data_IF_975948697536
#
_entry.id   IF_975948697536
#
_cell.length_a   1.000
_cell.length_b   1.000
_cell.length_c   1.000
_cell.angle_alpha   90.00
_cell.angle_beta   90.00
_cell.angle_gamma   90.00
#
_symmetry.space_group_name_H-M   'P 1'
#
loop_
_entity.id
_entity.type
_entity.pdbx_description
1 polymer ?
#
# COMPACT_ATOMS: atom_id res chain seq x y z
N UNK A 1 14.36 -9.82 -18.97
CA UNK A 1 14.74 -10.11 -17.28
C UNK A 1 16.05 -10.95 -17.47
N UNK A 2 17.13 -11.32 -16.72
CA UNK A 2 17.62 -12.67 -16.31
C UNK A 2 17.12 -13.02 -15.79
N UNK A 3 17.77 -14.40 -15.58
CA UNK A 3 16.97 -15.74 -15.45
C UNK A 3 18.99 -16.25 -14.74
N UNK A 4 18.46 -17.05 -13.96
CA UNK A 4 19.59 -17.83 -13.17
C UNK A 4 19.16 -19.28 -14.36
N UNK A 5 20.39 -19.95 -14.92
CA UNK A 5 20.30 -20.74 -15.59
C UNK A 5 20.60 -22.10 -14.33
N UNK A 6 19.28 -22.97 -13.89
CA UNK A 6 19.90 -24.03 -12.61
C UNK A 6 20.72 -24.68 -12.53
N UNK A 7 20.56 -25.23 -14.21
CA UNK A 7 21.78 -26.43 -14.14
C UNK A 7 23.11 -25.76 -14.04
N UNK A 8 23.62 -24.67 -15.21
CA UNK A 8 24.77 -24.25 -14.97
C UNK A 8 25.48 -23.70 -13.72
N UNK A 9 24.24 -23.21 -12.27
CA UNK A 9 24.77 -22.37 -11.41
C UNK A 9 25.13 -24.49 -10.30
N UNK A 10 24.27 -25.37 -10.67
CA UNK A 10 24.29 -26.04 -9.84
C UNK A 10 25.56 -27.17 -10.77
N UNK A 11 25.95 -27.11 -11.69
CA UNK A 11 26.77 -27.47 -11.87
C UNK A 11 28.34 -26.83 -12.01
N UNK A 12 28.41 -25.71 -11.63
CA UNK A 12 29.34 -25.00 -11.37
C UNK A 12 30.20 -25.07 -9.65
N UNK A 13 28.80 -25.22 -8.92
CA UNK A 13 29.12 -25.57 -7.49
C UNK A 13 29.76 -27.09 -7.60
N UNK A 14 29.42 -27.79 -8.04
CA UNK A 14 29.88 -29.51 -7.74
C UNK A 14 31.09 -29.51 -8.54
N UNK A 15 31.46 -28.67 -9.56
CA UNK A 15 33.00 -28.70 -9.54
C UNK A 15 34.04 -27.74 -8.87
N UNK A 16 33.24 -27.10 -8.10
CA UNK A 16 34.37 -26.02 -7.15
C UNK A 16 34.04 -27.03 -5.56
N UNK A 17 33.34 -27.96 -5.64
CA UNK A 17 32.97 -28.95 -4.03
C UNK A 17 34.43 -29.86 -4.74
N UNK A 18 34.83 -30.16 -5.80
CA UNK A 18 35.62 -31.07 -6.23
C UNK A 18 37.18 -30.24 -6.34
N UNK A 19 37.13 -29.45 -5.67
CA UNK A 19 38.52 -28.09 -6.21
C UNK A 19 38.78 -27.92 -7.62
N UNK A 20 37.98 -28.42 -8.39
CA UNK A 20 38.27 -28.40 -10.05
C UNK A 20 37.99 -27.08 -10.64
N UNK A 21 38.63 -26.79 -11.78
CA UNK A 21 38.57 -25.46 -12.41
C UNK A 21 37.50 -25.81 -13.21
N UNK A 22 36.34 -24.75 -12.64
CA UNK A 22 35.00 -23.58 -13.20
C UNK A 22 35.66 -23.43 -14.87
N UNK A 23 34.92 -23.89 -16.05
CA UNK A 23 34.53 -23.30 -16.81
C UNK A 23 34.20 -21.68 -16.82
N UNK A 24 34.91 -21.11 -16.83
CA UNK A 24 34.60 -19.39 -17.00
C UNK A 24 34.11 -18.60 -18.14
N UNK A 25 33.72 -19.57 -19.49
CA UNK A 25 32.59 -19.49 -20.33
C UNK A 25 30.94 -19.73 -20.05
N UNK A 26 30.74 -20.78 -18.72
CA UNK A 26 29.87 -21.17 -18.84
C UNK A 26 29.02 -19.82 -17.71
N UNK A 27 28.07 -19.55 -18.62
CA UNK A 27 26.99 -18.67 -18.26
C UNK A 27 26.03 -19.04 -17.14
N UNK A 28 25.73 -18.40 -16.14
CA UNK A 28 25.09 -18.50 -15.22
C UNK A 28 23.63 -17.79 -15.05
N UNK A 29 24.00 -16.31 -15.44
CA UNK A 29 23.14 -15.44 -15.61
C UNK A 29 22.53 -15.35 -17.32
N UNK A 30 21.51 -15.34 -17.73
CA UNK A 30 21.20 -15.24 -19.46
C UNK A 30 19.75 -14.44 -19.49
N UNK A 31 19.84 -13.77 -19.95
CA UNK A 31 18.34 -12.81 -20.79
C UNK A 31 17.91 -13.90 -21.14
N UNK A 32 15.99 -13.21 -20.68
CA UNK A 32 15.01 -14.65 -21.10
C UNK A 32 14.00 -13.60 -21.10
N UNK A 33 13.29 -13.77 -22.73
CA UNK A 33 11.87 -13.40 -21.85
C UNK A 33 11.32 -13.92 -21.35
N UNK A 34 10.52 -12.80 -20.61
CA UNK A 34 9.44 -13.52 -19.01
C UNK A 34 7.94 -13.71 -20.06
N UNK A 35 7.59 -13.28 -20.60
CA UNK A 35 6.40 -13.98 -21.45
C UNK A 35 6.50 -15.36 -22.31
N UNK A 36 7.69 -15.75 -22.94
CA UNK A 36 7.47 -16.71 -23.31
C UNK A 36 8.27 -17.69 -22.89
N UNK A 37 9.23 -17.80 -21.83
CA UNK A 37 9.85 -18.36 -21.01
C UNK A 37 9.28 -18.81 -19.71
N UNK A 38 9.62 -20.34 -19.66
CA UNK A 38 9.09 -20.68 -18.26
C UNK A 38 10.05 -21.06 -17.29
N UNK A 39 9.56 -20.19 -16.00
CA UNK A 39 10.68 -19.95 -14.97
C UNK A 39 9.85 -20.40 -13.70
N UNK A 40 10.54 -20.79 -12.42
CA UNK A 40 10.71 -20.20 -11.26
C UNK A 40 10.94 -19.13 -10.43
N UNK A 41 10.64 -18.41 -9.47
CA UNK A 41 10.43 -16.96 -8.49
C UNK A 41 10.57 -17.58 -7.53
N UNK A 42 11.57 -16.73 -6.84
CA UNK A 42 12.27 -16.77 -5.28
C UNK A 42 12.04 -15.88 -4.60
N UNK A 43 11.06 -16.15 -3.53
CA UNK A 43 10.28 -14.55 -2.44
C UNK A 43 10.90 -14.98 -1.96
N UNK A 44 11.47 -13.78 -0.67
CA UNK A 44 12.64 -13.84 0.48
C UNK A 44 12.74 -12.89 1.34
N UNK A 45 13.02 -13.01 2.64
CA UNK A 45 13.40 -11.65 3.23
C UNK A 45 15.07 -11.86 2.95
N UNK A 46 15.28 -10.44 2.64
CA UNK A 46 17.12 -10.47 2.74
C UNK A 46 17.83 -10.62 4.19
N UNK A 47 18.54 -11.39 4.25
CA UNK A 47 19.21 -11.66 5.86
C UNK A 47 20.68 -11.49 5.55
N UNK A 48 20.83 -10.93 6.58
CA UNK A 48 22.81 -10.72 6.48
C UNK A 48 23.11 -10.46 4.75
N UNK A 49 24.13 -11.56 5.07
CA UNK A 49 24.83 -10.95 4.00
C UNK A 49 24.53 -12.08 2.31
N UNK A 50 23.62 -10.95 1.67
CA UNK A 50 22.83 -11.73 0.47
C UNK A 50 24.19 -11.38 -0.67
N UNK A 51 24.17 -12.11 -1.79
CA UNK A 51 24.74 -12.36 -3.13
C UNK A 51 24.33 -11.90 -4.32
N UNK A 52 24.94 -10.31 -4.72
CA UNK A 52 24.78 -9.66 -5.52
C UNK A 52 25.13 -10.43 -6.71
N UNK A 53 24.54 -9.39 -7.95
CA UNK A 53 24.72 -9.37 -9.58
C UNK A 53 26.64 -10.26 -9.79
N UNK A 54 26.95 -9.23 -9.57
CA UNK A 54 28.65 -9.19 -9.65
C UNK A 54 29.24 -10.29 -9.18
N UNK A 55 29.29 -10.85 -7.88
CA UNK A 55 29.41 -11.78 -6.80
C UNK A 55 28.95 -13.16 -7.37
N UNK A 56 27.82 -13.12 -8.07
CA UNK A 56 27.25 -14.92 -9.02
C UNK A 56 27.85 -14.90 -10.04
N UNK A 57 28.18 -13.65 -10.96
CA UNK A 57 29.31 -13.19 -12.04
C UNK A 57 30.70 -13.80 -12.52
N UNK A 58 31.20 -12.96 -10.90
CA UNK A 58 32.47 -13.45 -11.26
C UNK A 58 33.30 -14.42 -10.54
N UNK A 59 32.48 -14.92 -9.44
CA UNK A 59 32.70 -16.19 -8.35
C UNK A 59 33.95 -17.16 -9.42
N UNK A 60 33.32 -17.51 -10.61
CA UNK A 60 34.35 -18.44 -10.96
C UNK A 60 35.92 -18.00 -11.21
N UNK A 61 35.86 -16.39 -11.36
CA UNK A 61 37.03 -16.08 -11.81
C UNK A 61 38.05 -15.69 -10.58
N UNK A 62 37.26 -15.78 -9.07
CA UNK A 62 38.17 -15.43 -8.13
C UNK A 62 38.74 -16.17 -7.27
N UNK A 63 39.76 -16.28 -6.70
CA UNK A 63 40.88 -16.93 -5.90
C UNK A 63 39.64 -18.01 -4.81
N UNK A 64 40.51 -19.11 -3.98
CA UNK A 64 39.54 -19.80 -3.34
C UNK A 64 39.22 -19.04 -1.83
N UNK A 65 39.59 -18.45 -0.86
CA UNK A 65 39.51 -18.00 -0.48
C UNK A 65 38.22 -16.84 -0.41
N UNK A 66 37.86 -16.39 -1.75
CA UNK A 66 37.21 -15.24 -1.90
C UNK A 66 35.77 -16.31 -2.59
N UNK A 67 35.96 -17.27 -2.99
CA UNK A 67 35.17 -18.37 -3.85
C UNK A 67 34.25 -19.07 -2.11
N UNK A 68 35.26 -19.57 -1.17
CA UNK A 68 34.35 -20.00 0.40
C UNK A 68 33.81 -19.58 0.75
N UNK A 69 34.22 -17.71 0.96
CA UNK A 69 33.27 -16.88 1.68
C UNK A 69 32.00 -16.82 1.59
N UNK A 70 31.75 -16.07 -0.09
CA UNK A 70 30.79 -16.11 -0.38
C UNK A 70 29.66 -17.23 -0.83
N UNK A 71 30.43 -18.98 -0.66
CA UNK A 71 29.77 -19.91 -0.41
C UNK A 71 29.30 -20.03 0.58
N UNK A 72 29.79 -19.46 1.43
CA UNK A 72 29.26 -19.85 3.01
C UNK A 72 28.46 -18.53 3.27
N UNK A 73 28.02 -17.80 2.79
CA UNK A 73 27.09 -16.88 3.00
C UNK A 73 25.50 -17.68 2.92
N UNK A 74 24.66 -17.27 3.93
CA UNK A 74 23.22 -17.86 3.94
C UNK A 74 22.39 -17.35 3.00
N UNK A 75 22.68 -16.28 1.80
CA UNK A 75 22.14 -15.51 0.99
C UNK A 75 22.60 -16.59 -0.10
N UNK A 76 23.98 -17.03 -0.50
CA UNK A 76 24.28 -17.90 -1.64
C UNK A 76 23.54 -19.29 -1.17
N UNK A 77 23.53 -20.05 0.19
CA UNK A 77 22.61 -21.05 0.45
C UNK A 77 21.59 -21.28 0.24
N UNK A 78 20.80 -19.88 0.24
CA UNK A 78 19.17 -19.99 -0.25
C UNK A 78 19.17 -20.10 -1.55
N UNK A 79 19.70 -19.12 -2.20
CA UNK A 79 19.77 -19.64 -4.07
C UNK A 79 20.21 -20.79 -4.53
N UNK A 80 21.32 -21.54 -3.89
CA UNK A 80 22.03 -22.96 -4.20
C UNK A 80 20.34 -23.99 -4.01
N UNK A 81 19.44 -23.69 -2.53
CA UNK A 81 18.63 -24.21 -2.40
C UNK A 81 17.43 -24.14 -3.32
N UNK A 82 16.93 -22.67 -3.48
CA UNK A 82 16.01 -22.78 -4.92
C UNK A 82 16.49 -23.17 -6.10
N UNK A 83 17.40 -23.28 -6.93
CA UNK A 83 17.98 -23.90 -7.99
C UNK A 83 17.68 -25.82 -7.28
N UNK A 84 17.95 -25.91 -6.37
CA UNK A 84 17.82 -27.42 -6.24
C UNK A 84 16.57 -27.42 -6.54
N UNK A 85 15.38 -27.15 -5.71
CA UNK A 85 13.93 -27.16 -5.76
C UNK A 85 13.58 -26.64 -7.09
N UNK A 86 13.92 -25.71 -7.87
CA UNK A 86 13.74 -25.63 -9.40
C UNK A 86 13.92 -27.03 -10.17
N UNK A 87 15.53 -26.93 -9.62
CA UNK A 87 15.20 -28.11 -10.46
C UNK A 87 15.03 -30.01 -10.41
N UNK A 88 14.32 -29.80 -8.81
CA UNK A 88 13.46 -31.14 -8.90
C UNK A 88 12.40 -31.29 -9.40
N UNK A 89 11.39 -29.82 -9.82
CA UNK A 89 10.25 -29.75 -9.90
C UNK A 89 10.28 -29.21 -11.51
N UNK A 90 11.78 -29.72 -12.23
CA UNK A 90 11.86 -29.41 -13.79
C UNK A 90 12.20 -27.97 -14.53
N UNK A 91 12.36 -27.13 -13.50
CA UNK A 91 12.44 -25.75 -14.34
C UNK A 91 14.23 -25.64 -14.27
N UNK A 92 14.20 -25.32 -15.55
CA UNK A 92 15.45 -24.72 -16.59
C UNK A 92 16.54 -23.27 -15.78
N UNK A 93 14.88 -22.25 -15.38
CA UNK A 93 15.12 -21.16 -15.39
C UNK A 93 14.68 -20.90 -13.68
N UNK A 94 15.39 -20.19 -12.90
CA UNK A 94 15.14 -19.64 -11.68
C UNK A 94 15.20 -17.94 -11.45
N UNK A 95 14.00 -16.91 -11.51
CA UNK A 95 14.61 -15.34 -10.92
C UNK A 95 14.30 -15.26 -9.60
N UNK A 96 15.91 -14.39 -9.11
CA UNK A 96 16.00 -14.21 -8.00
C UNK A 96 16.76 -12.61 -7.72
N UNK A 97 15.75 -11.53 -6.96
CA UNK A 97 15.85 -10.22 -6.97
C UNK A 97 17.72 -9.77 -6.28
N UNK A 98 18.19 -10.75 -5.59
CA UNK A 98 19.40 -10.05 -5.44
C UNK A 98 20.49 -10.54 -6.22
N UNK A 99 20.21 -10.98 -7.17
CA UNK A 99 21.42 -11.59 -8.38
C UNK A 99 20.73 -11.39 -9.55
N UNK A 100 19.60 -11.34 -9.97
CA UNK A 100 19.18 -11.45 -11.45
C UNK A 100 19.17 -9.85 -12.08
N UNK A 101 19.43 -9.09 -11.13
CA UNK A 101 19.26 -7.35 -10.85
C UNK A 101 20.87 -6.99 -11.15
N UNK A 102 21.26 -6.45 -11.98
CA UNK A 102 22.55 -5.32 -11.59
C UNK A 102 21.58 -3.39 -11.12
N UNK A 103 22.18 -3.73 -9.77
CA UNK A 103 21.56 -2.76 -8.94
C UNK A 103 22.34 -1.66 -9.10
N UNK A 104 23.67 -1.17 -9.66
CA UNK A 104 24.28 -0.38 -10.33
C UNK A 104 24.22 0.74 -11.44
N UNK A 105 23.06 -0.11 -12.16
CA UNK A 105 22.22 0.43 -13.36
C UNK A 105 20.97 0.98 -12.58
N UNK A 106 20.89 2.24 -12.47
CA UNK A 106 19.71 2.94 -12.09
C UNK A 106 18.68 2.58 -13.04
N UNK A 107 18.89 2.37 -14.56
CA UNK A 107 18.31 1.95 -15.60
C UNK A 107 17.83 0.63 -15.39
N UNK A 108 18.21 -0.29 -15.11
CA UNK A 108 17.65 -1.61 -14.81
C UNK A 108 17.30 -1.67 -13.63
N UNK A 109 17.45 -0.81 -12.44
CA UNK A 109 16.78 -1.17 -11.17
C UNK A 109 15.66 -0.73 -11.32
N UNK A 110 15.18 0.10 -12.09
CA UNK A 110 14.00 1.02 -12.59
C UNK A 110 12.95 0.16 -13.91
N UNK A 111 13.38 -0.68 -14.61
CA UNK A 111 13.00 -1.35 -15.51
C UNK A 111 12.33 -2.62 -14.67
N UNK A 112 13.50 -3.22 -13.93
CA UNK A 112 13.25 -4.15 -12.74
C UNK A 112 11.58 -4.36 -11.65
N UNK A 113 11.77 -2.84 -11.37
CA UNK A 113 11.12 -2.46 -10.12
C UNK A 113 9.63 -2.66 -10.90
N UNK A 114 9.51 -2.03 -11.82
CA UNK A 114 7.98 -1.95 -12.75
C UNK A 114 7.47 -3.03 -13.48
N UNK A 115 8.57 -3.75 -13.27
CA UNK A 115 8.38 -5.00 -14.33
C UNK A 115 8.01 -6.36 -13.33
N UNK A 116 8.24 -6.00 -11.89
CA UNK A 116 8.21 -7.20 -10.85
C UNK A 116 7.18 -8.05 -10.71
N UNK A 117 6.15 -6.97 -10.32
CA UNK A 117 3.91 -7.44 -10.57
C UNK A 117 4.19 -8.76 -11.50
N UNK A 118 4.48 -8.02 -13.06
CA UNK A 118 4.19 -9.22 -14.40
C UNK A 118 5.61 -10.28 -13.92
N UNK A 119 6.49 -10.29 -13.71
CA UNK A 119 7.69 -11.09 -13.41
C UNK A 119 6.83 -12.44 -12.24
N UNK A 120 6.74 -12.03 -11.16
CA UNK A 120 5.83 -12.79 -10.63
C UNK A 120 4.49 -13.19 -10.79
N UNK A 121 3.74 -12.73 -11.77
CA UNK A 121 2.29 -12.64 -12.19
C UNK A 121 2.72 -14.03 -13.56
N UNK A 122 3.76 -13.88 -13.79
CA UNK A 122 4.26 -14.71 -15.15
C UNK A 122 5.26 -16.29 -14.62
N UNK A 123 5.51 -16.34 -13.50
CA UNK A 123 6.45 -17.20 -13.12
C UNK A 123 5.25 -18.25 -12.97
N UNK A 124 5.94 -19.41 -13.11
CA UNK A 124 4.89 -20.86 -12.85
C UNK A 124 4.54 -21.38 -11.65
N UNK A 125 5.56 -20.66 -10.77
CA UNK A 125 6.10 -21.12 -9.37
C UNK A 125 6.39 -19.81 -8.61
N UNK A 126 6.54 -19.87 -7.33
CA UNK A 126 6.95 -18.73 -6.59
C UNK A 126 6.81 -19.49 -5.37
N UNK A 127 8.41 -19.81 -5.25
CA UNK A 127 8.93 -20.13 -3.65
C UNK A 127 9.29 -19.08 -2.43
N UNK A 128 8.52 -18.88 -1.54
CA UNK A 128 8.05 -18.30 -0.79
C UNK A 128 9.02 -19.00 0.91
N UNK A 129 10.40 -18.20 0.71
CA UNK A 129 10.99 -18.96 1.78
C UNK A 129 10.90 -18.47 3.16
N UNK A 130 10.73 -18.73 4.29
CA UNK A 130 10.43 -18.32 6.00
C UNK A 130 11.50 -18.75 6.39
N UNK A 131 12.32 -18.04 6.65
CA UNK A 131 13.68 -18.16 7.48
C UNK A 131 13.62 -18.19 8.82
N UNK A 132 12.61 -18.15 9.21
CA UNK A 132 12.37 -17.92 11.01
C UNK A 132 10.83 -18.79 11.09
N UNK A 133 10.80 -19.44 10.46
CA UNK A 133 9.39 -20.98 10.32
C UNK A 133 10.31 -22.19 10.58
N UNK A 134 10.78 -22.97 11.80
CA UNK A 134 10.81 -24.03 12.05
C UNK A 134 9.59 -24.82 11.79
N UNK A 135 9.87 -26.09 11.03
CA UNK A 135 8.39 -26.58 10.92
C UNK A 135 7.17 -26.21 10.03
N UNK A 136 5.68 -26.93 10.70
CA UNK A 136 4.92 -26.62 10.13
C UNK A 136 4.69 -24.98 10.27
N UNK A 137 3.90 -24.72 8.88
CA UNK A 137 3.15 -23.26 9.18
C UNK A 137 2.27 -22.80 10.55
N UNK A 138 2.49 -21.95 10.67
CA UNK A 138 1.97 -21.47 12.06
C UNK A 138 0.15 -21.35 11.89
N UNK A 139 -0.43 -21.13 12.75
CA UNK A 139 -2.05 -21.22 12.22
C UNK A 139 -2.71 -20.31 13.56
N UNK A 140 -1.88 -20.16 14.41
CA UNK A 140 -2.09 -18.77 15.71
C UNK A 140 -1.17 -17.60 15.27
N UNK A 141 -1.35 -16.89 15.85
CA UNK A 141 -0.17 -15.34 15.92
C UNK A 141 0.11 -15.90 17.04
N UNK A 142 2.12 -15.52 17.25
CA UNK A 142 2.73 -15.85 18.49
C UNK A 142 3.98 -14.36 18.24
N UNK A 143 2.89 -13.60 19.34
CA UNK A 143 4.04 -12.16 19.21
C UNK A 143 5.35 -13.05 20.46
N UNK A 144 5.42 -13.63 20.89
CA UNK A 144 6.99 -14.02 21.43
C UNK A 144 7.98 -14.22 20.68
N UNK A 145 7.45 -15.47 19.44
CA UNK A 145 8.52 -15.61 18.53
C UNK A 145 8.76 -14.63 17.42
N UNK A 146 7.82 -13.93 16.98
CA UNK A 146 8.52 -12.96 16.10
C UNK A 146 7.41 -11.99 16.60
N UNK A 147 8.21 -11.08 17.63
CA UNK A 147 8.08 -10.09 18.09
C UNK A 147 7.90 -8.36 17.45
N UNK A 148 8.62 -8.51 15.99
CA UNK A 148 8.89 -7.41 15.34
C UNK A 148 7.90 -7.36 14.26
N UNK A 149 6.72 -8.34 13.54
CA UNK A 149 5.97 -8.89 12.90
C UNK A 149 4.64 -9.24 13.27
N UNK A 150 4.21 -8.58 14.55
CA UNK A 150 2.95 -8.29 14.40
C UNK A 150 2.44 -10.57 14.97
N UNK A 151 3.38 -10.54 15.39
CA UNK A 151 3.06 -12.33 15.41
C UNK A 151 3.03 -13.45 14.78
N UNK A 152 3.57 -13.48 13.79
CA UNK A 152 3.71 -13.52 12.02
C UNK A 152 5.26 -13.76 11.71
N UNK A 153 6.25 -15.01 11.07
CA UNK A 153 7.18 -14.83 10.11
C UNK A 153 7.16 -13.25 9.47
N UNK A 154 8.39 -13.24 9.85
CA UNK A 154 9.19 -11.39 9.08
C UNK A 154 8.61 -11.03 7.81
N UNK A 155 8.48 -12.37 6.84
CA UNK A 155 8.20 -12.42 5.68
C UNK A 155 6.69 -11.54 5.56
N UNK A 156 5.77 -11.97 6.21
CA UNK A 156 4.20 -11.21 6.04
C UNK A 156 4.82 -9.58 6.49
N UNK A 157 5.79 -9.26 7.06
CA UNK A 157 6.03 -7.76 7.46
C UNK A 157 6.50 -7.21 6.09
N UNK A 158 6.68 -7.82 5.40
CA UNK A 158 7.38 -6.54 4.36
C UNK A 158 6.96 -5.94 3.25
N UNK A 159 7.07 -5.05 2.66
CA UNK A 159 6.28 -4.15 1.44
C UNK A 159 6.46 -4.96 0.65
N UNK A 160 7.12 -5.32 -0.32
CA UNK A 160 7.64 -6.24 -1.60
C UNK A 160 6.91 -7.37 -1.46
N UNK A 161 6.72 -8.14 -0.16
CA UNK A 161 6.19 -9.99 -0.58
C UNK A 161 4.71 -9.82 -0.41
N UNK A 162 3.76 -8.29 -0.21
CA UNK A 162 2.34 -8.52 -0.78
C UNK A 162 2.35 -8.61 -2.33
N UNK A 163 2.81 -7.80 -3.01
CA UNK A 163 2.90 -8.24 -4.47
C UNK A 163 3.36 -9.50 -4.32
N UNK A 164 4.63 -9.98 -4.49
CA UNK A 164 4.76 -11.47 -4.34
C UNK A 164 3.94 -12.58 -4.04
N UNK A 165 3.38 -12.38 -3.01
CA UNK A 165 2.20 -13.66 -2.54
C UNK A 165 0.83 -13.42 -3.55
N UNK A 166 0.29 -11.95 -3.99
CA UNK A 166 -0.50 -12.45 -4.77
C UNK A 166 -0.64 -12.19 -6.16
N UNK A 167 0.32 -11.90 -6.65
CA UNK A 167 0.60 -12.25 -8.09
C UNK A 167 1.02 -13.30 -9.05
N UNK A 168 1.90 -14.30 -8.61
CA UNK A 168 1.61 -15.58 -8.90
C UNK A 168 0.54 -16.15 -8.87
N UNK A 169 0.31 -17.38 -9.59
CA UNK A 169 -1.10 -18.04 -9.43
C UNK A 169 -0.79 -18.98 -8.63
N UNK A 170 0.52 -19.48 -7.94
CA UNK A 170 0.94 -20.69 -7.53
C UNK A 170 2.46 -20.09 -6.47
N UNK A 171 1.89 -20.12 -4.95
CA UNK A 171 3.34 -19.41 -4.25
C UNK A 171 2.96 -21.33 -3.27
N UNK A 172 4.30 -21.64 -3.13
CA UNK A 172 5.02 -22.42 -2.17
C UNK A 172 5.10 -22.08 -1.24
N UNK A 173 5.23 -22.30 0.04
CA UNK A 173 5.65 -21.93 1.51
C UNK A 173 7.19 -22.46 2.00
N UNK A 174 7.92 -22.06 1.84
CA UNK A 174 9.16 -23.51 2.49
C UNK A 174 9.70 -22.87 4.20
N UNK A 175 9.82 -23.51 5.08
CA UNK A 175 10.34 -23.23 6.05
C UNK A 175 11.54 -22.71 5.83
N UNK A 176 12.72 -23.00 7.13
CA UNK A 176 14.06 -22.93 7.16
C UNK A 176 14.88 -23.76 6.91
N UNK A 177 14.47 -24.85 6.84
CA UNK A 177 15.05 -26.19 6.67
C UNK A 177 14.98 -26.70 5.05
N UNK A 178 13.81 -25.78 4.29
CA UNK A 178 13.35 -25.93 3.05
C UNK A 178 12.82 -27.02 2.48
N UNK A 179 11.66 -27.26 3.51
CA UNK A 179 10.41 -28.11 3.62
C UNK A 179 9.64 -27.36 3.01
N UNK A 180 8.29 -28.02 1.98
CA UNK A 180 7.20 -27.16 1.90
C UNK A 180 6.63 -27.43 2.83
N UNK A 181 5.97 -26.61 3.23
CA UNK A 181 4.87 -26.38 4.33
C UNK A 181 3.62 -25.96 4.04
N UNK A 182 3.34 -25.73 2.37
CA UNK A 182 1.09 -25.47 2.02
C UNK A 182 1.94 -24.65 0.83
N UNK A 183 0.98 -24.69 0.77
CA UNK A 183 0.38 -23.17 -0.70
C UNK A 183 -0.31 -22.62 -0.67
N UNK A 184 -0.37 -21.35 -1.47
CA UNK A 184 -1.14 -20.23 -1.35
C UNK A 184 -2.85 -20.72 -1.43
N UNK A 185 -2.82 -21.89 -2.25
CA UNK A 185 -4.49 -22.56 -2.14
C UNK A 185 -4.84 -22.98 -0.82
N UNK A 186 -4.24 -23.95 -0.74
CA UNK A 186 -4.50 -24.64 0.53
C UNK A 186 -4.23 -23.95 2.34
N UNK A 187 -3.62 -23.05 2.08
CA UNK A 187 -3.24 -21.82 3.22
C UNK A 187 -4.46 -20.78 3.20
N UNK A 188 -4.89 -20.67 2.23
CA UNK A 188 -5.93 -19.05 1.68
C UNK A 188 -6.10 -18.32 2.83
N UNK A 189 -7.19 -19.26 4.18
CA UNK A 189 -8.30 -18.52 4.90
C UNK A 189 -7.03 -18.37 5.99
N UNK A 190 -5.78 -19.27 5.79
CA UNK A 190 -5.25 -18.72 7.31
C UNK A 190 -3.98 -17.39 6.55
N UNK A 191 -3.86 -17.23 5.49
CA UNK A 191 -2.99 -16.23 4.76
C UNK A 191 -4.25 -14.66 4.43
N UNK A 192 -5.36 -14.77 4.26
CA UNK A 192 -6.30 -14.15 4.58
C UNK A 192 -6.53 -13.46 5.87
N UNK A 193 -6.29 -14.00 7.26
CA UNK A 193 -5.99 -13.79 8.22
C UNK A 193 -4.90 -13.15 8.89
N UNK A 194 -3.60 -13.52 8.11
CA UNK A 194 -2.88 -12.85 8.44
C UNK A 194 -2.32 -11.40 7.67
N UNK A 195 -3.19 -11.50 6.66
CA UNK A 195 -2.73 -10.06 6.28
C UNK A 195 -3.40 -9.35 5.36
N UNK A 196 -4.97 -9.53 6.01
CA UNK A 196 -6.07 -9.41 5.76
C UNK A 196 -6.45 -8.83 4.26
N UNK A 197 -5.59 -9.92 3.31
CA UNK A 197 -5.91 -10.21 1.69
C UNK A 197 -7.23 -11.38 1.14
N UNK A 198 -8.03 -11.06 1.14
CA UNK A 198 -9.52 -11.85 0.83
C UNK A 198 -9.49 -12.90 0.73
N UNK A 199 -9.60 -14.70 0.82
CA UNK A 199 -9.17 -15.38 0.25
C UNK A 199 -9.27 -15.86 -1.03
N UNK A 200 -10.65 -14.98 -1.97
CA UNK A 200 -10.49 -15.25 -3.07
C UNK A 200 -9.42 -14.56 -4.15
N UNK A 201 -9.56 -13.41 -3.87
CA UNK A 201 -7.87 -12.61 -4.27
C UNK A 201 -6.87 -13.44 -4.17
N UNK A 202 -6.58 -14.18 -3.36
CA UNK A 202 -5.17 -14.77 -3.05
C UNK A 202 -5.63 -16.24 -4.09
N UNK A 203 -6.93 -17.08 -4.08
CA UNK A 203 -6.82 -17.81 -5.18
C UNK A 203 -7.39 -17.60 -6.55
N UNK A 204 -7.70 -16.35 -6.71
CA UNK A 204 -8.10 -16.14 -8.34
C UNK A 204 -7.41 -15.07 -8.68
N UNK A 205 -6.71 -13.89 -7.78
CA UNK A 205 -6.01 -13.06 -8.02
C UNK A 205 -6.76 -11.94 -8.21
N UNK A 206 -6.12 -10.63 -8.71
CA UNK A 206 -7.05 -9.27 -8.61
C UNK A 206 -7.91 -9.34 -9.85
N UNK A 207 -7.77 -9.63 -10.87
CA UNK A 207 -8.48 -9.45 -12.13
C UNK A 207 -9.93 -10.15 -12.28
N UNK A 208 -10.38 -10.81 -11.51
CA UNK A 208 -12.00 -11.33 -11.14
C UNK A 208 -12.39 -10.64 -10.79
N UNK A 209 -12.39 -10.14 -9.84
CA UNK A 209 -12.94 -8.88 -9.01
C UNK A 209 -12.02 -7.86 -8.32
N UNK A 210 -11.94 -6.56 -9.06
CA UNK A 210 -10.82 -5.82 -8.42
C UNK A 210 -11.28 -5.48 -7.15
N UNK A 211 -10.58 -5.30 -5.83
CA UNK A 211 -10.88 -4.46 -4.79
C UNK A 211 -10.92 -2.75 -4.80
N UNK A 212 -11.44 -2.32 -4.20
CA UNK A 212 -11.07 -0.51 -3.89
C UNK A 212 -10.17 -0.20 -3.89
N UNK A 213 -9.34 0.88 -4.11
CA UNK A 213 -7.76 1.28 -3.80
C UNK A 213 -7.83 0.91 -2.66
N UNK A 214 -8.50 1.96 -1.53
CA UNK A 214 -8.26 2.02 -0.21
C UNK A 214 -8.41 0.53 0.70
N UNK A 215 -8.82 -0.80 0.05
CA UNK A 215 -8.83 -1.93 -0.07
C UNK A 215 -7.53 -2.44 0.05
N UNK A 216 -6.68 -2.55 -1.02
CA UNK A 216 -5.39 -2.58 -1.24
C UNK A 216 -4.37 -1.95 -0.55
N UNK A 217 -4.26 -0.57 -0.62
CA UNK A 217 -3.72 -0.21 0.26
C UNK A 217 -3.84 -0.93 2.06
N UNK A 218 -4.71 -1.02 2.60
CA UNK A 218 -5.00 -1.65 3.84
C UNK A 218 -4.16 -2.93 4.06
N UNK A 219 -4.19 -3.59 2.69
CA UNK A 219 -3.17 -4.44 2.98
C UNK A 219 -1.68 -4.41 3.10
N UNK A 220 -1.38 -3.15 2.73
CA UNK A 220 0.12 -2.83 2.58
C UNK A 220 0.07 -2.01 4.33
N UNK A 221 -1.08 -1.71 4.91
CA UNK A 221 -0.38 -1.41 6.48
C UNK A 221 0.25 -1.94 7.70
N UNK A 222 0.68 -1.89 8.26
CA UNK A 222 1.73 -2.72 9.52
C UNK A 222 2.95 -3.10 8.45
N UNK A 223 3.28 -2.82 6.97
CA UNK A 223 3.96 -3.64 6.26
C UNK A 223 5.15 -3.01 6.76
N UNK A 224 6.69 -3.08 6.71
CA UNK A 224 7.66 -2.35 6.18
C UNK A 224 8.56 -2.14 4.97
N UNK A 225 9.19 -1.35 4.98
CA UNK A 225 10.16 -1.55 3.78
C UNK A 225 11.91 -0.79 4.85
N UNK A 226 13.03 -1.02 3.95
CA UNK A 226 14.25 -0.73 4.08
C UNK A 226 14.11 0.61 3.81
N UNK A 227 13.82 0.83 2.50
CA UNK A 227 13.60 2.45 2.22
C UNK A 227 12.23 2.88 2.41
N UNK A 228 11.55 4.35 2.27
CA UNK A 228 10.53 5.03 2.78
C UNK A 228 9.77 4.94 1.52
N UNK A 229 10.59 5.07 0.51
CA UNK A 229 10.03 5.15 -1.09
C UNK A 229 9.68 4.08 -1.58
N UNK A 230 10.00 2.71 -1.31
CA UNK A 230 9.59 1.58 -1.23
C UNK A 230 8.17 0.82 -0.75
N UNK A 231 7.71 1.80 0.28
CA UNK A 231 6.64 1.93 0.86
C UNK A 231 5.64 2.18 -0.45
N UNK A 232 5.67 3.22 -1.20
CA UNK A 232 4.68 3.31 -2.53
C UNK A 232 5.14 2.48 -3.62
N UNK A 233 6.30 1.96 -3.86
CA UNK A 233 6.92 1.65 -5.14
C UNK A 233 6.38 -0.43 -5.04
N UNK A 234 6.67 -0.49 -4.15
CA UNK A 234 6.15 -1.97 -3.61
C UNK A 234 4.25 -2.15 -3.76
N UNK A 235 3.81 -1.09 -4.27
CA UNK A 235 2.21 -0.90 -4.40
C UNK A 235 2.14 -0.90 -6.10
N UNK A 236 3.31 -0.37 -6.92
CA UNK A 236 2.53 -0.25 -8.09
C UNK A 236 1.88 -0.88 -8.98
N UNK A 237 2.30 -2.58 -8.91
CA UNK A 237 1.89 -3.64 -9.48
C UNK A 237 0.75 -3.78 -9.34
N UNK A 238 0.46 -3.83 -7.78
CA UNK A 238 -0.99 -4.05 -7.26
C UNK A 238 -2.08 -3.44 -7.87
N UNK A 239 -1.73 -1.69 -8.00
CA UNK A 239 -2.85 -1.10 -8.17
C UNK A 239 -2.54 -0.48 -9.74
N UNK A 240 -1.77 -1.29 -10.85
CA UNK A 240 -1.75 -0.91 -12.02
C UNK A 240 -1.21 0.19 -12.71
N UNK A 241 -0.10 0.32 -11.95
CA UNK A 241 0.93 2.09 -11.99
C UNK A 241 1.99 2.39 -11.95
N UNK A 242 2.83 2.86 -13.17
CA UNK A 242 4.20 3.06 -13.64
C UNK A 242 4.38 4.40 -13.13
N UNK A 243 5.70 4.56 -12.13
CA UNK A 243 6.27 5.65 -11.98
C UNK A 243 7.77 5.98 -12.30
N UNK A 244 8.08 7.01 -12.64
CA UNK A 244 9.88 6.97 -12.58
C UNK A 244 10.17 6.33 -10.76
N UNK A 245 11.53 6.38 -10.95
CA UNK A 245 12.07 5.76 -9.40
C UNK A 245 12.52 7.15 -8.70
N UNK A 246 12.64 7.89 -8.13
CA UNK A 246 13.15 8.93 -7.14
C UNK A 246 13.61 8.34 -5.90
N UNK A 247 14.77 7.67 -5.70
CA UNK A 247 15.26 7.46 -4.07
C UNK A 247 15.48 8.98 -3.74
N UNK A 248 15.42 9.10 -2.72
CA UNK A 248 15.84 10.45 -2.14
C UNK A 248 14.73 11.18 -1.81
N UNK A 249 13.44 11.03 -2.58
CA UNK A 249 11.92 11.48 -1.97
C UNK A 249 11.37 11.88 -0.60
N UNK A 250 11.94 10.46 -0.02
CA UNK A 250 10.90 10.14 0.71
C UNK A 250 9.12 9.97 0.89
N UNK A 251 8.76 10.69 1.85
CA UNK A 251 7.99 10.30 1.74
C UNK A 251 6.54 10.96 0.49
N UNK A 252 7.35 11.77 -0.26
CA UNK A 252 6.58 12.09 -1.34
C UNK A 252 6.83 11.21 -2.36
N UNK A 253 7.08 9.88 -2.04
CA UNK A 253 7.19 8.87 -2.94
C UNK A 253 5.81 8.44 -3.04
N UNK A 254 4.81 8.28 -1.80
CA UNK A 254 3.44 7.77 -1.39
C UNK A 254 2.68 8.94 -2.29
N UNK A 255 2.70 10.31 -2.41
CA UNK A 255 2.23 10.71 -2.76
C UNK A 255 2.12 10.75 -4.32
N UNK A 256 2.74 10.91 -4.79
CA UNK A 256 3.22 10.71 -6.18
C UNK A 256 2.52 8.96 -6.92
N UNK A 257 2.58 8.19 -5.77
CA UNK A 257 1.96 6.91 -6.43
C UNK A 257 0.09 7.23 -6.48
N UNK A 258 0.15 8.19 -5.12
CA UNK A 258 -1.88 8.36 -5.18
C UNK A 258 -2.62 9.14 -6.43
N UNK A 259 -1.14 10.36 -7.00
CA UNK A 259 -1.83 10.94 -8.27
C UNK A 259 -1.20 10.45 -9.40
N UNK A 260 -0.73 8.92 -9.56
CA UNK A 260 -0.71 8.36 -10.29
C UNK A 260 -1.99 7.19 -10.53
N UNK A 261 -2.34 7.02 -9.44
CA UNK A 261 -3.67 6.28 -9.25
C UNK A 261 -4.90 7.17 -10.14
N UNK A 262 -5.09 8.48 -9.11
CA UNK A 262 -5.73 9.47 -9.78
C UNK A 262 -5.76 9.94 -11.05
N UNK A 263 -4.86 9.84 -11.95
CA UNK A 263 -4.57 10.22 -13.37
C UNK A 263 -5.67 8.59 -13.90
N UNK A 264 -5.44 7.76 -13.60
CA UNK A 264 -5.52 6.32 -14.15
C UNK A 264 -6.58 5.38 -13.46
N UNK A 265 -7.44 6.37 -12.72
CA UNK A 265 -8.45 5.70 -11.95
C UNK A 265 -9.91 6.77 -11.29
N UNK A 266 -11.00 6.23 -11.25
CA UNK A 266 -12.16 6.90 -10.98
C UNK A 266 -12.44 6.74 -9.10
N UNK A 267 -11.30 5.73 -8.85
CA UNK A 267 -11.59 5.49 -7.48
C UNK A 267 -11.63 6.63 -6.49
N UNK A 268 -12.66 6.91 -6.28
CA UNK A 268 -12.89 7.66 -4.76
C UNK A 268 -12.51 7.53 -3.45
N UNK A 269 -12.58 5.90 -3.12
CA UNK A 269 -12.01 5.11 -2.29
C UNK A 269 -10.39 5.59 -1.54
N UNK A 270 -9.56 6.17 -2.53
CA UNK A 270 -8.06 6.67 -2.19
C UNK A 270 -8.57 7.48 -1.63
N UNK A 271 -9.52 8.29 -1.12
CA UNK A 271 -9.59 9.63 -0.50
C UNK A 271 -10.34 9.28 0.85
N UNK A 272 -10.75 7.95 1.06
CA UNK A 272 -11.27 7.33 2.24
C UNK A 272 -10.29 6.82 3.49
N UNK A 273 -9.01 7.16 3.74
CA UNK A 273 -8.12 7.02 4.84
C UNK A 273 -8.38 7.55 6.28
N UNK A 274 -7.95 6.65 6.94
CA UNK A 274 -8.78 6.94 8.39
C UNK A 274 -10.44 7.31 8.73
N UNK A 275 -11.11 6.17 8.23
CA UNK A 275 -12.77 6.21 8.07
C UNK A 275 -13.42 6.57 9.06
N UNK A 276 -12.39 6.27 10.00
CA UNK A 276 -13.08 6.45 11.94
C UNK A 276 -12.71 7.75 12.27
N UNK A 277 -11.48 8.57 12.01
CA UNK A 277 -10.77 10.03 12.70
C UNK A 277 -10.31 9.84 13.63
N UNK A 278 -9.62 8.51 13.75
CA UNK A 278 -8.80 7.96 14.90
C UNK A 278 -7.41 8.80 15.05
N UNK A 279 -6.97 9.32 13.75
CA UNK A 279 -5.97 10.40 13.63
C UNK A 279 -5.81 11.85 13.62
N UNK A 280 -5.47 12.41 14.38
CA UNK A 280 -5.27 14.21 14.00
C UNK A 280 -4.28 14.61 13.15
N UNK A 281 -4.96 15.06 11.96
CA UNK A 281 -4.21 15.07 11.30
C UNK A 281 -4.91 16.34 9.83
N UNK A 282 -4.74 17.27 9.58
CA UNK A 282 -4.86 18.63 8.80
C UNK A 282 -4.16 18.87 7.80
N UNK A 283 -4.59 18.90 6.66
CA UNK A 283 -4.14 19.38 5.48
C UNK A 283 -4.21 18.87 4.15
N UNK A 284 -3.12 17.96 3.37
CA UNK A 284 -3.49 17.62 2.04
C UNK A 284 -4.39 16.50 2.23
N UNK A 285 -5.39 16.14 1.16
CA UNK A 285 -6.41 15.42 0.90
C UNK A 285 -5.85 13.51 0.59
N UNK A 286 -4.34 13.56 0.10
CA UNK A 286 -3.65 12.27 0.02
C UNK A 286 -3.28 12.04 1.48
N UNK A 287 -2.89 10.43 1.31
CA UNK A 287 -2.23 9.95 2.92
C UNK A 287 -1.25 9.90 2.42
N UNK A 288 -0.45 10.25 4.07
CA UNK A 288 1.34 10.15 4.04
C UNK A 288 1.66 8.77 4.01
N UNK A 289 0.72 7.73 4.00
CA UNK A 289 1.34 6.01 4.44
C UNK A 289 0.26 5.34 4.39
N UNK A 290 0.50 4.25 3.54
CA UNK A 290 -0.61 3.15 3.58
C UNK A 290 -0.90 2.61 5.00
N UNK A 291 -0.41 3.05 6.28
CA UNK A 291 -1.36 3.04 7.41
C UNK A 291 -2.46 3.48 7.95
N UNK A 292 -2.35 4.59 6.83
CA UNK A 292 -3.69 5.33 7.09
C UNK A 292 -4.97 5.03 6.94
N UNK A 293 -4.95 3.45 5.93
CA UNK A 293 -5.98 2.79 5.54
C UNK A 293 -5.94 1.16 6.20
N UNK A 294 -5.92 1.15 7.47
CA UNK A 294 -5.59 -0.15 8.01
C UNK A 294 -6.74 -0.23 8.47
N UNK A 295 -7.92 0.31 8.47
CA UNK A 295 -9.56 0.01 9.17
C UNK A 295 -10.57 0.12 7.56
N UNK A 296 -9.70 -0.13 6.41
CA UNK A 296 -10.14 -0.34 4.81
C UNK A 296 -10.43 -1.64 4.17
N UNK A 297 -9.74 -2.73 5.26
CA UNK A 297 -9.77 -3.69 4.67
C UNK A 297 -11.21 -4.53 3.99
N UNK A 298 -12.14 -4.37 4.50
CA UNK A 298 -13.92 -4.57 4.38
C UNK A 298 -14.02 -3.39 3.17
N UNK A 299 -13.74 -2.41 2.65
CA UNK A 299 -14.09 -1.40 2.15
C UNK A 299 -14.27 -1.64 0.99
N UNK A 300 -15.50 -1.26 0.59
CA UNK A 300 -15.99 -1.53 -0.93
C UNK A 300 -16.55 -0.13 -1.77
N UNK A 301 -17.20 -0.15 -2.84
CA UNK A 301 -17.28 0.77 -3.74
C UNK A 301 -19.03 1.02 -3.88
N UNK A 302 -19.57 2.17 -4.13
CA UNK A 302 -20.62 2.11 -3.89
C UNK A 302 -21.00 2.28 -5.74
N UNK A 303 -21.82 2.01 -6.04
CA UNK A 303 -22.10 2.18 -7.59
C UNK A 303 -23.15 3.46 -7.74
N UNK A 304 -22.88 4.26 -9.22
CA UNK A 304 -23.55 5.69 -8.94
C UNK A 304 -24.93 5.52 -8.35
N UNK A 305 -25.98 4.36 -8.91
CA UNK A 305 -27.49 4.24 -8.82
C UNK A 305 -27.52 3.89 -7.72
N UNK A 306 -26.93 3.07 -6.48
CA UNK A 306 -26.79 3.24 -5.21
C UNK A 306 -26.67 4.14 -4.21
N UNK A 307 -25.06 4.90 -4.76
CA UNK A 307 -25.07 6.10 -4.00
C UNK A 307 -26.00 7.42 -4.18
N UNK A 308 -27.20 7.29 -5.35
CA UNK A 308 -27.92 8.62 -5.79
C UNK A 308 -29.51 7.98 -4.83
N UNK A 309 -29.42 6.57 -5.10
CA UNK A 309 -30.58 6.08 -4.00
C UNK A 309 -30.29 6.45 -2.60
N UNK A 310 -29.12 6.24 -2.35
CA UNK A 310 -29.19 6.92 -0.46
C UNK A 310 -29.78 8.29 -0.40
N UNK A 311 -29.50 9.09 -1.49
CA UNK A 311 -29.86 10.60 -1.42
C UNK A 311 -31.31 10.89 -1.62
N UNK A 312 -31.80 10.30 -2.11
CA UNK A 312 -33.56 10.51 -3.10
C UNK A 312 -34.23 10.93 -1.87
N UNK A 313 -34.24 10.08 -0.38
CA UNK A 313 -34.95 10.77 0.80
C UNK A 313 -34.64 12.03 1.59
N UNK A 314 -33.57 12.25 1.07
CA UNK A 314 -32.70 13.42 1.53
C UNK A 314 -32.21 14.91 0.79
N UNK A 315 -32.45 14.85 -0.56
CA UNK A 315 -32.60 15.93 -1.64
C UNK A 315 -33.73 16.11 -3.06
N UNK A 316 -34.16 17.17 -2.71
CA UNK A 316 -35.27 17.54 -4.49
C UNK A 316 -34.82 16.79 -5.00
N UNK A 317 -35.88 16.06 -6.00
CA UNK A 317 -35.45 15.58 -7.27
C UNK A 317 -34.67 16.47 -8.38
N UNK A 318 -35.38 17.91 -8.40
CA UNK A 318 -34.12 18.58 -8.92
C UNK A 318 -33.01 18.70 -8.89
N UNK A 319 -32.69 18.41 -7.69
CA UNK A 319 -31.28 18.40 -7.38
C UNK A 319 -30.47 16.92 -7.49
N UNK A 320 -31.10 15.63 -7.64
CA UNK A 320 -30.31 14.25 -7.81
C UNK A 320 -30.24 14.59 -9.48
N UNK A 321 -31.21 15.55 -10.26
CA UNK A 321 -30.47 15.38 -12.13
C UNK A 321 -28.84 15.85 -12.32
N UNK A 322 -28.91 16.60 -11.31
CA UNK A 322 -27.21 17.20 -11.10
C UNK A 322 -26.70 15.70 -10.74
N UNK A 323 -26.59 15.20 -10.48
CA UNK A 323 -25.65 13.98 -9.66
C UNK A 323 -26.24 12.77 -10.66
N UNK A 324 -26.65 12.86 -11.65
CA UNK A 324 -26.86 11.45 -12.83
C UNK A 324 -26.04 11.88 -13.80
N UNK A 325 -25.34 13.46 -13.93
CA UNK A 325 -24.44 13.85 -14.91
C UNK A 325 -23.07 12.82 -14.60
N UNK A 326 -22.00 12.55 -15.50
CA UNK A 326 -21.13 12.29 -15.52
C UNK A 326 -20.15 12.46 -14.48
N UNK A 327 -20.61 14.02 -13.80
CA UNK A 327 -19.34 14.75 -13.18
C UNK A 327 -18.70 13.73 -11.71
N UNK A 328 -19.62 12.82 -11.20
CA UNK A 328 -18.85 12.16 -10.27
C UNK A 328 -18.21 11.27 -10.83
N UNK A 329 -17.80 10.84 -11.63
CA UNK A 329 -16.77 9.66 -12.48
C UNK A 329 -15.58 9.86 -12.37
N UNK A 330 -15.17 11.48 -12.58
CA UNK A 330 -13.98 11.75 -12.85
C UNK A 330 -13.76 13.22 -11.86
N UNK A 331 -12.36 13.08 -11.51
CA UNK A 331 -11.55 14.12 -10.56
C UNK A 331 -10.10 14.47 -10.87
N UNK A 332 -10.27 15.37 -12.47
CA UNK A 332 -9.02 15.59 -12.72
C UNK A 332 -7.53 16.42 -11.79
N UNK A 333 -6.38 15.79 -11.69
CA UNK A 333 -5.54 16.91 -11.15
C UNK A 333 -5.38 18.37 -12.02
N UNK A 334 -5.45 19.46 -11.09
CA UNK A 334 -4.93 20.80 -11.50
C UNK A 334 -4.27 21.45 -11.07
N UNK A 335 -3.67 22.58 -11.10
CA UNK A 335 -2.89 23.60 -10.43
C UNK A 335 -3.64 24.46 -9.24
N UNK A 336 -4.90 24.49 -9.54
CA UNK A 336 -5.57 24.58 -8.09
C UNK A 336 -5.59 23.36 -6.77
N UNK A 337 -5.67 22.25 -7.33
CA UNK A 337 -5.92 20.64 -6.85
C UNK A 337 -6.68 19.97 -7.13
N UNK A 338 -6.99 18.95 -6.60
CA UNK A 338 -8.12 18.05 -7.26
C UNK A 338 -9.48 18.66 -7.05
N UNK A 339 -9.57 18.72 -8.96
CA UNK A 339 -11.51 19.19 -8.68
C UNK A 339 -12.10 18.09 -8.80
N UNK A 340 -13.01 18.37 -7.89
CA UNK A 340 -14.60 16.94 -7.77
C UNK A 340 -15.53 17.54 -7.29
N UNK A 341 -16.55 16.41 -7.22
CA UNK A 341 -17.99 16.78 -7.21
C UNK A 341 -17.82 15.74 -6.30
N UNK A 342 -18.73 16.66 -5.05
CA UNK A 342 -19.05 15.93 -3.92
C UNK A 342 -20.30 16.29 -3.00
N UNK A 343 -21.15 15.43 -2.35
CA UNK A 343 -22.48 15.65 -1.66
C UNK A 343 -21.47 16.81 -0.15
N UNK A 344 -21.86 18.01 -0.33
CA UNK A 344 -21.27 18.78 0.94
C UNK A 344 -22.43 19.15 1.68
N UNK A 345 -21.86 18.65 3.25
CA UNK A 345 -22.97 19.37 4.18
C UNK A 345 -21.97 20.48 5.40
N UNK A 346 -22.33 21.78 5.56
CA UNK A 346 -22.35 22.12 6.74
C UNK A 346 -22.12 21.47 7.67
N UNK A 347 -20.90 21.49 8.76
CA UNK A 347 -21.48 20.94 10.47
C UNK A 347 -21.81 22.26 10.68
N UNK A 348 -22.45 21.72 11.77
CA UNK A 348 -23.38 22.62 12.65
C UNK A 348 -22.40 23.22 13.46
N UNK A 349 -22.67 24.71 13.43
CA UNK A 349 -21.74 25.98 13.77
C UNK A 349 -20.73 26.15 13.46
N UNK A 350 -20.62 25.99 11.89
CA UNK A 350 -19.11 26.55 11.20
C UNK A 350 -19.79 26.96 9.70
N UNK A 351 -18.95 28.03 9.44
CA UNK A 351 -19.13 28.32 8.29
C UNK A 351 -18.26 27.89 7.10
N UNK A 352 -17.18 27.18 8.11
CA UNK A 352 -16.26 26.94 6.71
C UNK A 352 -15.56 25.67 7.28
N UNK A 353 -16.55 25.04 7.88
CA UNK A 353 -15.96 23.21 7.83
C UNK A 353 -17.21 22.27 7.57
N UNK A 354 -16.95 21.47 6.35
CA UNK A 354 -17.98 20.48 6.08
C UNK A 354 -17.73 19.03 6.06
N UNK A 355 -18.80 18.26 6.19
CA UNK A 355 -18.82 17.19 5.96
C UNK A 355 -18.68 16.67 4.35
N UNK A 356 -18.21 15.76 3.64
CA UNK A 356 -18.18 15.48 2.70
C UNK A 356 -18.21 14.02 2.30
N UNK A 357 -19.63 13.52 1.58
CA UNK A 357 -19.50 12.21 0.91
C UNK A 357 -19.16 11.44 0.15
N UNK A 358 -17.99 10.31 0.29
CA UNK A 358 -17.66 9.37 -0.68
C UNK A 358 -18.70 8.07 -1.24
N UNK A 359 -18.38 7.96 -2.55
CA UNK A 359 -19.36 6.99 -3.17
C UNK A 359 -18.26 5.48 -2.71
N UNK A 360 -18.01 5.55 -1.08
CA UNK A 360 -17.44 4.13 -0.70
C UNK A 360 -17.98 3.69 0.73
N UNK A 361 -18.11 2.81 0.97
CA UNK A 361 -18.77 2.23 2.24
C UNK A 361 -17.67 1.28 3.08
N UNK A 362 -17.88 1.50 4.46
CA UNK A 362 -16.54 0.52 5.18
C UNK A 362 -17.28 -1.30 5.07
N UNK A 363 -18.27 -1.01 5.32
CA UNK A 363 -19.08 -2.48 5.11
C UNK A 363 -20.56 -2.59 4.34
N UNK A 364 -20.78 -3.62 3.68
CA UNK A 364 -22.12 -3.35 3.10
C UNK A 364 -22.94 -2.41 3.24
N UNK A 365 -23.60 -2.76 4.49
CA UNK A 365 -24.45 -2.17 5.09
C UNK A 365 -24.83 -0.54 5.41
N UNK A 366 -23.15 -0.34 5.67
CA UNK A 366 -22.80 0.99 5.93
C UNK A 366 -23.41 2.43 5.10
N UNK A 367 -23.14 3.30 6.00
CA UNK A 367 -23.58 4.69 5.48
C UNK A 367 -22.50 5.27 4.32
N UNK A 368 -22.30 5.86 3.19
CA UNK A 368 -21.60 6.56 2.46
C UNK A 368 -20.23 7.11 3.46
N UNK A 369 -19.07 6.58 3.54
CA UNK A 369 -17.67 7.23 4.61
C UNK A 369 -17.95 8.57 4.09
N UNK A 370 -17.74 9.39 5.25
CA UNK A 370 -17.57 10.63 5.71
C UNK A 370 -16.51 10.79 5.59
N UNK A 371 -15.83 12.32 5.03
CA UNK A 371 -14.49 13.26 4.96
C UNK A 371 -14.88 14.47 5.57
N UNK A 372 -14.27 15.06 6.35
CA UNK A 372 -14.29 16.12 6.94
C UNK A 372 -13.25 17.08 5.81
N UNK A 373 -13.72 18.40 5.88
CA UNK A 373 -13.30 18.91 4.76
C UNK A 373 -13.46 21.10 5.51
N UNK A 374 -12.35 21.82 5.44
CA UNK A 374 -12.13 23.17 6.04
C UNK A 374 -11.89 23.91 4.87
N UNK A 375 -12.57 24.61 4.80
CA UNK A 375 -12.39 25.49 3.60
C UNK A 375 -11.71 26.82 3.59
N UNK A 376 -10.30 26.80 2.88
CA UNK A 376 -9.67 28.57 2.72
C UNK A 376 -8.95 28.63 1.71
N UNK A 377 -9.41 29.77 1.83
CA UNK A 377 -9.01 30.66 0.24
C UNK A 377 -9.53 29.91 -1.05
N UNK A 378 -10.84 29.75 -0.90
CA UNK A 378 -11.12 28.94 -1.74
C UNK A 378 -11.12 27.31 -2.23
N UNK A 379 -10.18 26.56 -1.31
CA UNK A 379 -9.21 25.24 -1.54
C UNK A 379 -10.43 24.23 -0.20
N UNK A 380 -10.10 23.46 -0.37
CA UNK A 380 -10.57 22.47 0.76
C UNK A 380 -9.58 21.46 1.01
N UNK A 381 -8.91 21.79 2.40
CA UNK A 381 -8.33 20.85 3.39
C UNK A 381 -9.35 19.52 4.06
N UNK A 382 -8.05 18.70 3.65
CA UNK A 382 -8.57 17.48 4.99
C UNK A 382 -8.25 17.82 5.93
N UNK A 383 -9.26 17.31 7.23
CA UNK A 383 -9.32 17.86 8.43
C UNK A 383 -10.27 16.56 9.30
N UNK A 384 -9.56 15.98 10.02
CA UNK A 384 -9.51 14.82 11.15
C UNK A 384 -10.32 15.15 12.39
N UNK A 385 -11.53 15.35 12.31
CA UNK A 385 -12.13 15.38 13.74
C UNK A 385 -12.92 14.39 14.28
N UNK A 386 -12.95 13.90 15.36
CA UNK A 386 -13.45 12.87 15.80
C UNK A 386 -15.01 13.18 15.19
N UNK A 387 -15.73 12.71 14.61
CA UNK A 387 -17.43 12.43 14.46
C UNK A 387 -18.43 13.03 15.45
N UNK A 388 -18.47 13.94 16.03
CA UNK A 388 -19.44 14.28 16.78
C UNK A 388 -20.67 14.35 15.20
N UNK A 389 -20.80 13.85 14.61
CA UNK A 389 -21.85 13.96 13.17
C UNK A 389 -23.83 13.64 14.04
N UNK A 390 -24.06 14.77 14.44
CA UNK A 390 -25.97 14.60 13.77
C UNK A 390 -25.86 14.43 12.49
N UNK A 391 -26.60 13.55 12.26
CA UNK A 391 -26.87 13.46 10.27
C UNK A 391 -27.64 15.18 10.17
N UNK A 392 -26.65 14.63 8.63
CA UNK A 392 -26.83 15.73 8.16
C UNK A 392 -28.59 15.90 8.28
N UNK A 393 -28.93 17.61 8.48
CA UNK A 393 -30.61 17.88 8.32
C UNK A 393 -30.85 17.68 6.66
N UNK A 394 -31.92 17.60 6.41
CA UNK A 394 -32.08 17.40 4.54
C UNK A 394 -32.21 18.68 4.54
N UNK A 395 -32.21 19.81 4.67
CA UNK A 395 -31.87 21.12 4.08
C UNK A 395 -30.26 21.28 3.73
N UNK A 396 -29.52 20.63 4.33
CA UNK A 396 -28.15 21.50 3.91
C UNK A 396 -27.30 20.74 3.51
N UNK A 397 -27.98 19.45 2.79
CA UNK A 397 -26.92 18.91 1.88
C UNK A 397 -26.86 19.40 0.47
N UNK A 398 -25.98 19.68 -0.06
CA UNK A 398 -25.66 20.13 -1.60
C UNK A 398 -24.56 19.79 -2.51
N UNK A 399 -24.71 19.53 -3.98
CA UNK A 399 -23.77 19.12 -4.37
C UNK A 399 -22.82 19.83 -4.82
N UNK A 400 -21.41 20.29 -4.76
CA UNK A 400 -20.69 20.94 -5.13
C UNK A 400 -19.77 20.77 -5.72
N UNK A 401 -19.20 21.27 -6.63
CA UNK A 401 -17.50 21.10 -7.36
C UNK A 401 -16.82 21.76 -6.09
N UNK A 402 -15.84 21.00 -5.74
CA UNK A 402 -14.48 21.10 -4.96
C UNK A 402 -13.21 20.91 -5.20
N UNK A 403 -12.33 22.18 -4.97
CA UNK A 403 -11.32 21.63 -5.21
C UNK A 403 -9.92 21.20 -4.09
N UNK A 404 -9.90 19.86 -4.08
CA UNK A 404 -9.31 19.69 -2.41
C UNK A 404 -7.72 19.64 -2.96
N UNK A 405 -6.84 19.75 -2.05
CA UNK A 405 -5.83 20.37 -1.78
C UNK A 405 -4.86 18.97 -1.13
N UNK A 406 -3.89 18.85 -2.28
CA UNK A 406 -3.11 17.69 -2.22
C UNK A 406 -1.78 18.19 -1.86
N UNK A 407 -0.82 19.39 -1.97
CA UNK A 407 0.27 19.57 -1.52
C UNK A 407 0.12 20.23 0.05
N UNK A 408 0.98 20.13 0.87
CA UNK A 408 1.21 20.42 1.73
C UNK A 408 1.72 22.11 1.76
N UNK A 409 0.87 22.85 1.90
CA UNK A 409 1.07 23.81 2.07
C UNK A 409 0.85 23.96 3.70
N UNK A 410 2.31 24.06 4.76
CA UNK A 410 2.18 24.71 5.81
C UNK A 410 1.32 25.52 5.75
N UNK A 411 0.05 25.18 6.00
CA UNK A 411 -1.04 26.46 6.99
C UNK A 411 -0.35 27.37 7.68
N UNK A 412 -0.18 28.64 7.39
CA UNK A 412 0.32 29.43 8.13
C UNK A 412 -0.19 29.97 9.20
N UNK A 413 0.65 29.74 10.47
CA UNK A 413 0.31 30.13 11.90
C UNK A 413 -0.89 30.79 12.09
N UNK A 414 -1.85 31.50 11.19
CA UNK A 414 -2.53 32.38 10.96
C UNK A 414 -3.88 32.18 10.31
N UNK A 415 -3.76 30.80 10.01
CA UNK A 415 -5.01 30.20 9.67
C UNK A 415 -5.88 30.22 10.37
N UNK A 416 -7.04 31.22 10.14
CA UNK A 416 -8.07 30.96 11.27
C UNK A 416 -9.35 30.35 10.74
N UNK A 417 -10.08 29.50 11.06
CA UNK A 417 -11.16 29.08 10.84
C UNK A 417 -12.72 29.48 12.41
N UNK A 418 -13.62 30.16 11.52
CA UNK A 418 -14.96 31.13 12.52
C UNK A 418 -15.21 29.64 12.93
N UNK A 419 -15.37 29.16 14.03
CA UNK A 419 -16.74 28.74 14.56
C UNK A 419 -17.63 29.74 15.32
N UNK A 420 -18.90 29.43 14.84
CA UNK A 420 -20.08 29.66 15.15
C UNK A 420 -20.47 29.73 17.04
N UNK A 421 -20.29 29.94 18.02
CA UNK A 421 -20.53 29.99 19.20
C UNK A 421 -21.73 29.98 19.41
N UNK A 422 -22.88 30.18 18.76
CA UNK A 422 -24.67 30.77 18.78
C UNK A 422 -24.80 28.87 18.72
N UNK A 423 -24.74 28.03 18.05
CA UNK A 423 -25.15 26.74 17.61
C UNK A 423 -24.03 25.74 18.91
N UNK A 424 -22.92 26.00 19.36
CA UNK A 424 -22.92 25.48 20.41
C UNK A 424 -23.50 25.48 21.64
N UNK A 425 -23.84 27.07 21.92
CA UNK A 425 -24.64 27.32 23.26
C UNK A 425 -25.90 26.91 23.09
N UNK A 426 -26.62 26.75 22.30
CA UNK A 426 -28.31 25.86 21.73
C UNK A 426 -27.58 24.73 22.50
N UNK A 427 -26.68 24.02 21.94
CA UNK A 427 -26.51 22.74 22.39
C UNK A 427 -26.66 21.94 24.09
N UNK A 428 -26.30 23.37 24.69
CA UNK A 428 -25.70 23.10 26.27
C UNK A 428 -24.29 23.36 26.51
N UNK A 429 -23.86 23.88 25.19
CA UNK A 429 -22.29 24.02 25.49
C UNK A 429 -21.61 24.83 26.00
N UNK A 430 -20.59 25.58 27.01
CA UNK A 430 -20.17 26.81 26.88
C UNK A 430 -18.47 27.01 26.46
N UNK A 431 -18.18 27.42 25.51
CA UNK A 431 -17.46 27.77 25.54
C UNK A 431 -16.38 28.40 26.22
N UNK A 432 -15.10 27.94 26.99
CA UNK A 432 -14.44 28.29 28.34
C UNK A 432 -13.01 28.35 27.75
N UNK A 433 -12.78 28.75 26.61
CA UNK A 433 -11.17 29.00 25.48
C UNK A 433 -10.82 27.57 25.03
N UNK A 434 -9.43 28.24 24.59
CA UNK A 434 -8.74 27.25 24.00
C UNK A 434 -7.56 27.27 24.22
N UNK A 435 -6.89 25.61 23.59
CA UNK A 435 -5.41 25.68 24.77
C UNK A 435 -4.74 25.27 22.95
N UNK A 436 -3.73 25.65 22.59
CA UNK A 436 -3.02 27.16 23.60
C UNK A 436 -3.38 27.98 23.66
N UNK A 437 -3.20 29.14 24.28
CA UNK A 437 -4.00 30.04 24.99
C UNK A 437 -3.92 31.43 23.10
N UNK A 438 -3.16 30.91 22.88
CA UNK A 438 -3.18 31.92 21.57
C UNK A 438 -4.82 32.10 20.36
N UNK A 439 -4.99 30.77 20.88
CA UNK A 439 -6.58 30.74 20.25
C UNK A 439 -7.63 31.31 21.23
N UNK A 440 -7.97 32.60 20.59
CA UNK A 440 -8.66 33.90 20.81
C UNK A 440 -10.21 33.91 20.06
N UNK A 441 -11.56 33.62 21.37
CA UNK A 441 -13.00 34.19 20.68
C UNK A 441 -13.28 33.23 19.69
N UNK A 442 -14.41 33.36 19.07
CA UNK A 442 -15.23 32.60 17.79
C UNK A 442 -13.98 31.84 17.14
N UNK A 443 -12.79 32.27 16.89
CA UNK A 443 -12.05 31.84 15.74
C UNK A 443 -10.81 30.67 16.45
N UNK A 444 -11.05 29.73 15.48
CA UNK A 444 -9.51 28.39 15.81
C UNK A 444 -8.35 28.79 14.97
N UNK A 445 -7.40 29.32 15.47
CA UNK A 445 -6.18 29.24 15.04
C UNK A 445 -5.39 27.88 14.38
N UNK A 446 -5.65 27.44 13.32
CA UNK A 446 -4.74 25.90 13.30
C UNK A 446 -3.60 26.49 13.17
N UNK A 447 -2.88 26.02 14.01
CA UNK A 447 -0.74 25.73 13.97
C UNK A 447 -1.05 24.40 13.72
N UNK A 448 0.84 24.31 12.67
CA UNK A 448 1.40 23.37 12.20
C UNK A 448 1.12 22.27 13.57
N UNK A 449 1.10 22.41 14.99
CA UNK A 449 1.01 21.95 16.60
C UNK A 449 -0.12 22.00 16.73
N UNK A 450 -1.20 21.16 16.24
CA UNK A 450 -1.96 21.13 17.20
C UNK A 450 -2.53 20.95 18.52
N UNK A 451 -2.78 22.54 19.08
CA UNK A 451 -3.63 22.53 20.04
C UNK A 451 -4.46 21.72 20.58
N UNK A 452 -5.08 20.81 21.80
CA UNK A 452 -5.73 20.42 22.12
C UNK A 452 -6.87 21.75 22.86
N UNK A 453 -7.98 21.63 21.78
CA UNK A 453 -9.30 22.14 22.21
C UNK A 453 -9.71 21.16 22.98
N UNK A 454 -9.90 21.73 24.24
CA UNK A 454 -11.00 21.00 25.17
C UNK A 454 -11.92 21.17 25.54
N UNK A 455 -13.36 20.26 24.68
CA UNK A 455 -14.83 21.14 25.53
C UNK A 455 -14.97 19.88 26.82
N UNK A 456 -15.16 20.73 28.06
CA UNK A 456 -15.00 20.23 29.21
C UNK A 456 -16.34 20.85 29.99
N UNK A 457 -17.56 20.00 29.92
CA UNK A 457 -18.47 20.26 30.48
C UNK A 457 -20.18 21.04 30.34
N UNK A 458 -20.93 19.60 30.57
CA UNK A 458 -22.37 20.28 29.95
C UNK A 458 -22.84 20.79 31.26
N UNK A 459 -23.57 22.04 31.16
CA UNK A 459 -24.10 22.49 31.78
C UNK A 459 -24.99 21.88 32.48
#
# INVERSE_FOLDING_TARGET
>A
MRLINVEALLERERVMDKGERVDRRTKVLEFADDEATSYAILSHRWIGQEVDYDEVVELAKMDADQQNEIRRRPGYQKILDSCRQAKDDGFKWLWVDTCCIDKRSSAELSEAINSMYRWYANSLVCYAYLHDTPGTFSTARDDRRYPNSNGWPEWFSRGWTLQEMIAPSNVQFFNKDWQCIGDKRTLSNTLSRITGVPSYILTDGLSSNRPCVAQIMSWAAFRTTTRVEDRAYSLMGLLDVNMPMLYGEGKKAFHRLQLEIIRTSNDQSIFAWDPYAKIRRTGSILADDPNLFQDCDEMELMDSDEFIEYFKLRIPNDKLDLIREDRFSTFPITNRGIQIWLPLCPLVGSRSVFEALLPCRCRPSDPPVPINLALWNSNYYRISMPLYAGLPTQDTLQFCELYLRYQDTLLSRDTIFEVDDSAIIEKGFVYRGAYPPEITGTAITLTSKIGRASCRERV
#
